data_IF_279190014052
#
_entry.id   IF_279190014052
#
_cell.length_a   1.000
_cell.length_b   1.000
_cell.length_c   1.000
_cell.angle_alpha   90.00
_cell.angle_beta   90.00
_cell.angle_gamma   90.00
#
_symmetry.space_group_name_H-M   'P 1'
#
loop_
_entity.id
_entity.type
_entity.pdbx_description
1 polymer ?
#
# COMPACT_ATOMS: atom_id res chain seq x y z
N UNK A 1 -14.77 11.02 10.67
CA UNK A 1 -15.45 9.94 10.29
C UNK A 1 -13.82 9.13 10.06
N UNK A 2 -12.94 8.55 10.66
CA UNK A 2 -12.13 7.52 10.72
C UNK A 2 -12.45 6.45 9.30
N UNK A 3 -11.83 6.34 8.33
CA UNK A 3 -12.07 5.10 7.77
C UNK A 3 -11.24 4.60 7.49
N UNK A 4 -11.53 3.05 8.82
CA UNK A 4 -10.99 2.25 8.87
C UNK A 4 -10.71 1.64 7.76
N UNK A 5 -9.91 1.07 6.58
CA UNK A 5 -9.61 0.68 5.85
C UNK A 5 -8.99 -0.33 6.26
N UNK A 6 -9.81 -1.71 6.46
CA UNK A 6 -8.84 -3.00 6.09
C UNK A 6 -8.57 -3.47 5.25
N UNK A 7 -7.30 -2.57 5.11
CA UNK A 7 -6.29 -2.60 4.15
C UNK A 7 -5.11 -4.26 4.25
N UNK A 8 -5.91 -4.96 3.66
CA UNK A 8 -4.68 -6.33 3.36
C UNK A 8 -3.55 -5.77 2.87
N UNK A 9 -2.14 -5.71 3.78
CA UNK A 9 -1.30 -5.23 3.46
C UNK A 9 -0.20 -4.92 2.18
N UNK A 10 -0.60 -4.26 1.28
CA UNK A 10 -0.58 -4.20 -0.17
C UNK A 10 1.05 -3.03 -0.09
N UNK A 11 1.83 -4.07 -0.19
CA UNK A 11 2.96 -3.90 -0.52
C UNK A 11 3.13 -3.63 -2.04
N UNK A 12 2.89 -2.14 -2.14
CA UNK A 12 3.31 -1.28 -3.46
C UNK A 12 4.65 -1.08 -4.11
N UNK A 13 5.31 -1.51 -4.42
CA UNK A 13 6.86 -1.31 -4.60
C UNK A 13 6.95 -0.30 -4.15
N UNK A 14 8.09 -0.60 -2.65
CA UNK A 14 7.85 0.58 -1.95
C UNK A 14 9.29 1.27 -2.47
N UNK A 15 9.93 0.84 -3.25
CA UNK A 15 11.20 1.81 -3.98
C UNK A 15 10.15 2.92 -4.84
N UNK A 16 8.80 2.84 -4.96
CA UNK A 16 8.19 4.20 -5.51
C UNK A 16 7.35 4.86 -4.32
N UNK A 17 7.29 4.68 -2.92
CA UNK A 17 6.85 6.00 -2.17
C UNK A 17 7.61 7.04 -1.60
N UNK A 18 7.54 8.08 -1.49
CA UNK A 18 7.93 9.12 -0.41
C UNK A 18 8.60 8.95 0.22
N UNK A 19 10.62 9.18 0.52
CA UNK A 19 11.05 9.17 2.14
C UNK A 19 10.49 10.26 2.91
N UNK A 20 10.45 9.80 3.98
CA UNK A 20 10.00 11.13 5.29
C UNK A 20 10.79 11.87 5.16
N UNK A 21 11.50 12.26 4.26
CA UNK A 21 12.97 13.21 4.42
C UNK A 21 11.99 14.47 2.99
N UNK A 22 11.31 13.96 2.69
CA UNK A 22 10.72 14.93 1.26
C UNK A 22 9.05 15.78 1.87
N UNK A 23 8.98 15.11 2.74
CA UNK A 23 7.76 15.91 3.34
C UNK A 23 8.06 17.44 4.52
N UNK A 24 7.78 18.41 3.43
CA UNK A 24 8.19 19.81 4.24
C UNK A 24 7.11 20.35 5.10
N UNK A 25 6.44 19.89 5.82
CA UNK A 25 5.60 19.68 7.02
C UNK A 25 5.14 19.00 7.52
N UNK A 26 4.32 19.45 8.87
CA UNK A 26 4.30 18.21 10.08
C UNK A 26 3.13 17.90 9.22
N UNK A 27 2.45 18.53 8.88
CA UNK A 27 0.63 18.08 8.41
C UNK A 27 0.92 16.49 7.27
N UNK A 28 1.80 16.97 6.18
CA UNK A 28 1.78 15.94 5.37
C UNK A 28 2.65 14.98 5.64
N UNK A 29 3.79 15.08 6.64
CA UNK A 29 4.39 14.07 7.45
C UNK A 29 3.41 12.87 8.03
N UNK A 30 2.48 13.22 9.19
CA UNK A 30 2.00 12.63 10.13
C UNK A 30 0.84 11.96 8.98
N UNK A 31 0.51 12.23 7.67
CA UNK A 31 -0.12 11.50 7.03
C UNK A 31 0.20 10.62 6.50
N UNK A 32 1.48 10.18 6.61
CA UNK A 32 2.08 9.00 6.21
C UNK A 32 2.72 7.95 7.59
N UNK A 33 1.73 6.74 7.61
CA UNK A 33 1.59 6.19 9.25
C UNK A 33 3.18 5.64 9.71
N UNK A 34 4.04 5.74 8.17
CA UNK A 34 5.75 5.36 8.59
C UNK A 34 6.32 6.59 8.91
N UNK A 35 6.28 7.49 8.60
CA UNK A 35 6.79 9.07 9.08
C UNK A 35 6.11 9.73 10.71
N UNK A 36 7.27 10.36 10.93
CA UNK A 36 6.95 11.31 11.94
C UNK A 36 7.68 12.28 11.95
N UNK A 37 6.75 13.46 12.63
CA UNK A 37 7.51 14.74 12.43
C UNK A 37 8.38 15.19 13.78
N UNK A 38 9.86 15.28 13.89
CA UNK A 38 10.47 15.31 14.84
C UNK A 38 11.50 16.42 14.61
N UNK A 39 11.70 17.77 15.77
CA UNK A 39 12.59 19.08 15.44
C UNK A 39 12.65 19.65 14.14
N UNK A 40 11.66 19.54 13.66
CA UNK A 40 10.99 20.63 12.73
C UNK A 40 11.48 19.79 11.29
N UNK A 41 11.69 18.50 10.94
CA UNK A 41 11.93 17.91 10.20
C UNK A 41 11.00 16.38 9.84
N UNK A 42 10.45 15.80 9.24
CA UNK A 42 10.01 14.50 8.51
C UNK A 42 11.07 13.63 9.17
N UNK A 43 11.13 12.45 9.49
CA UNK A 43 11.59 11.40 10.05
C UNK A 43 10.70 10.13 9.68
N UNK A 44 11.56 8.97 9.29
CA UNK A 44 11.44 7.47 9.33
C UNK A 44 11.23 7.39 10.99
N UNK A 45 9.44 6.54 11.01
CA UNK A 45 9.71 5.89 12.47
C UNK A 45 10.34 4.43 12.69
N UNK A 46 11.21 4.74 13.95
CA UNK A 46 11.32 3.21 13.99
C UNK A 46 10.49 2.45 14.68
N UNK A 47 11.11 1.33 15.00
CA UNK A 47 10.21 0.06 15.45
C UNK A 47 9.18 0.42 16.70
N UNK A 48 9.79 1.25 18.09
CA UNK A 48 9.44 1.53 18.88
C UNK A 48 8.54 2.45 19.11
N UNK A 49 8.31 3.87 17.81
CA UNK A 49 7.71 4.70 17.95
C UNK A 49 6.17 4.45 17.18
N UNK A 50 5.88 2.97 16.93
CA UNK A 50 4.80 2.55 16.25
C UNK A 50 3.68 2.40 17.74
N UNK A 51 2.97 3.49 17.70
CA UNK A 51 1.61 3.08 18.51
C UNK A 51 0.48 2.27 18.24
N UNK A 52 0.38 1.58 17.05
CA UNK A 52 -1.03 0.95 16.38
C UNK A 52 -0.09 -0.50 16.11
N UNK A 53 -0.82 -1.63 16.51
CA UNK A 53 -0.50 -2.82 15.94
C UNK A 53 -0.46 -2.89 14.28
N UNK A 54 -1.05 -2.34 13.66
CA UNK A 54 -1.27 -2.60 12.32
C UNK A 54 -0.03 -1.55 11.32
N UNK A 55 0.67 -0.63 12.22
CA UNK A 55 1.05 0.28 11.56
C UNK A 55 2.75 -0.53 11.85
N UNK A 56 2.75 -0.78 12.95
CA UNK A 56 4.63 -2.18 13.10
C UNK A 56 3.92 -2.89 12.06
N UNK A 57 2.94 -4.10 12.20
CA UNK A 57 3.05 -5.31 11.60
C UNK A 57 3.32 -4.93 9.77
N UNK A 58 3.11 -3.82 9.48
CA UNK A 58 3.01 -3.41 8.13
C UNK A 58 4.12 -2.66 8.05
N UNK A 59 5.58 -2.45 8.67
CA UNK A 59 6.63 -1.82 8.72
C UNK A 59 7.61 -2.77 8.57
N UNK A 60 8.41 -2.69 7.36
CA UNK A 60 9.69 -3.56 7.13
C UNK A 60 10.57 -3.45 8.50
N UNK A 61 11.29 -5.39 8.91
CA UNK A 61 12.07 -5.09 9.67
C UNK A 61 10.92 -4.78 11.27
N UNK A 62 10.15 -4.69 11.35
CA UNK A 62 9.42 -4.29 12.56
C UNK A 62 8.37 -5.62 12.97
N UNK A 63 7.90 -5.97 13.90
CA UNK A 63 6.95 -6.97 15.17
C UNK A 63 6.51 -6.45 16.27
N UNK A 64 4.87 -6.62 15.76
CA UNK A 64 4.44 -6.28 16.57
C UNK A 64 4.34 -7.51 17.88
N UNK A 65 4.89 -7.52 19.06
CA UNK A 65 4.81 -8.58 20.05
C UNK A 65 3.23 -8.17 20.85
N UNK A 66 2.45 -9.27 21.01
CA UNK A 66 0.92 -9.03 21.44
C UNK A 66 1.26 -9.60 22.31
N UNK A 67 2.25 -9.90 23.66
CA UNK A 67 2.07 -10.31 24.70
C UNK A 67 2.34 -9.38 25.51
N UNK A 68 2.99 -7.96 25.68
CA UNK A 68 3.68 -6.67 25.98
C UNK A 68 2.61 -5.77 25.28
N UNK A 69 2.47 -5.65 23.97
CA UNK A 69 1.70 -4.58 23.63
C UNK A 69 2.80 -3.47 22.95
N UNK A 70 4.02 -4.38 22.25
CA UNK A 70 5.23 -3.41 22.01
C UNK A 70 5.50 -3.32 20.09
N UNK A 71 6.02 -2.63 20.12
CA UNK A 71 6.63 -2.89 18.51
C UNK A 71 8.67 -2.93 18.72
N UNK A 72 8.59 -4.08 18.15
CA UNK A 72 9.94 -4.44 17.97
C UNK A 72 10.95 -4.75 17.00
N UNK A 73 12.41 -4.64 16.91
CA UNK A 73 13.01 -4.77 15.69
C UNK A 73 13.16 -6.06 15.49
N UNK A 74 13.48 -7.08 14.66
CA UNK A 74 13.79 -7.90 14.03
C UNK A 74 14.94 -8.19 13.08
N UNK A 75 15.61 -8.97 12.86
CA UNK A 75 16.57 -9.29 11.49
C UNK A 75 16.14 -10.13 10.61
N UNK A 76 15.85 -11.65 11.35
CA UNK A 76 15.30 -12.42 10.52
C UNK A 76 13.96 -13.33 10.80
N UNK A 77 13.08 -13.63 10.17
CA UNK A 77 11.22 -14.35 10.63
C UNK A 77 11.87 -15.18 12.11
N UNK A 78 13.00 -16.25 11.95
CA UNK A 78 13.70 -16.97 12.56
C UNK A 78 13.45 -16.57 14.12
N UNK A 79 13.61 -15.38 14.21
CA UNK A 79 13.86 -15.01 15.57
C UNK A 79 11.99 -14.74 16.21
N UNK A 80 10.78 -14.46 15.47
CA UNK A 80 10.03 -14.11 15.92
C UNK A 80 9.30 -15.89 16.21
N UNK A 81 8.91 -16.22 17.82
CA UNK A 81 8.64 -17.86 17.83
C UNK A 81 6.91 -17.45 17.54
N UNK A 82 6.43 -18.50 17.63
CA UNK A 82 4.86 -18.64 17.37
C UNK A 82 4.17 -19.67 17.50
N UNK A 83 3.14 -19.89 17.64
CA UNK A 83 2.15 -21.16 18.21
C UNK A 83 1.17 -21.65 17.27
N UNK A 84 1.03 -20.62 15.95
CA UNK A 84 0.08 -20.92 15.38
C UNK A 84 0.55 -20.01 13.80
N UNK A 85 -0.57 -20.29 12.83
CA UNK A 85 0.06 -19.16 11.86
C UNK A 85 -0.73 -17.89 12.28
N UNK A 86 -2.02 -17.74 12.69
CA UNK A 86 -2.26 -16.92 12.50
C UNK A 86 -1.41 -15.79 13.93
N UNK A 87 -0.82 -16.20 15.17
CA UNK A 87 0.22 -15.76 15.46
C UNK A 87 1.59 -15.10 14.62
N UNK A 88 1.83 -15.85 13.86
CA UNK A 88 3.03 -14.91 12.71
C UNK A 88 2.61 -13.97 12.33
N UNK A 89 1.10 -14.36 11.83
CA UNK A 89 0.21 -13.32 10.85
C UNK A 89 0.05 -11.78 11.68
N UNK A 90 0.08 -12.03 13.21
CA UNK A 90 0.02 -11.10 13.93
C UNK A 90 1.04 -10.32 14.41
N UNK A 91 2.07 -10.71 14.23
CA UNK A 91 3.54 -10.13 14.29
C UNK A 91 3.53 -9.51 13.39
N UNK A 92 4.06 -9.67 12.17
CA UNK A 92 4.62 -8.90 11.27
C UNK A 92 4.27 -9.80 9.80
N UNK A 93 3.78 -8.42 8.89
CA UNK A 93 2.77 -9.00 7.68
C UNK A 93 4.34 -9.66 6.65
N UNK A 94 5.70 -9.64 7.26
CA UNK A 94 6.38 -10.01 6.51
C UNK A 94 7.42 -11.52 6.93
N UNK A 95 6.65 -12.07 7.87
CA UNK A 95 7.13 -13.02 8.66
C UNK A 95 5.65 -14.03 8.82
N UNK A 96 4.78 -14.03 7.77
CA UNK A 96 3.93 -14.18 8.37
C UNK A 96 3.31 -15.54 8.23
N UNK A 97 4.13 -16.52 8.16
CA UNK A 97 4.12 -18.35 7.39
C UNK A 97 4.92 -19.07 9.00
N UNK A 98 4.59 -19.78 9.89
CA UNK A 98 4.29 -20.47 10.63
C UNK A 98 4.97 -22.08 10.11
N UNK A 99 6.08 -22.33 10.58
CA UNK A 99 6.52 -23.53 11.09
C UNK A 99 6.53 -24.35 11.95
N UNK A 100 5.82 -25.55 11.65
CA UNK A 100 5.23 -26.66 12.59
C UNK A 100 6.27 -27.37 12.83
N UNK A 101 6.98 -27.43 12.95
CA UNK A 101 8.36 -28.17 13.21
C UNK A 101 9.59 -27.12 14.28
N UNK A 102 9.75 -25.71 13.60
CA UNK A 102 10.42 -25.28 14.61
C UNK A 102 9.76 -24.21 15.37
N UNK A 103 8.72 -23.99 15.25
CA UNK A 103 7.65 -23.36 16.20
C UNK A 103 7.87 -21.68 15.90
N UNK A 104 8.27 -21.06 14.99
CA UNK A 104 9.06 -19.97 14.70
C UNK A 104 8.43 -19.31 13.12
N UNK A 105 8.30 -18.04 13.39
CA UNK A 105 7.88 -17.63 11.92
C UNK A 105 8.98 -17.37 10.33
N UNK A 106 8.57 -17.64 9.46
CA UNK A 106 9.06 -17.77 7.93
C UNK A 106 8.54 -16.67 6.98
N UNK A 107 9.34 -16.00 6.65
CA UNK A 107 9.46 -15.14 4.99
C UNK A 107 8.48 -16.39 4.11
N UNK A 108 7.88 -16.06 3.23
CA UNK A 108 7.56 -16.65 2.23
C UNK A 108 8.47 -15.95 1.07
N UNK A 109 9.11 -16.83 0.21
CA UNK A 109 9.56 -16.63 -0.74
C UNK A 109 8.73 -16.04 -2.07
N UNK A 110 9.09 -14.73 -2.80
CA UNK A 110 8.52 -14.32 -3.33
C UNK A 110 8.49 -15.11 -5.07
N UNK A 111 7.75 -16.26 -5.41
CA UNK A 111 7.34 -16.84 -6.40
C UNK A 111 6.36 -16.64 -7.31
N UNK A 112 6.10 -17.52 -8.06
CA UNK A 112 4.83 -16.87 -8.89
C UNK A 112 3.84 -17.54 -8.31
N UNK A 113 2.46 -16.98 -8.22
CA UNK A 113 1.44 -17.40 -7.77
C UNK A 113 0.91 -18.84 -8.19
N UNK A 114 1.25 -19.49 -9.06
CA UNK A 114 1.04 -21.27 -9.58
C UNK A 114 1.74 -22.10 -8.72
N UNK A 115 2.72 -21.56 -7.89
CA UNK A 115 3.96 -22.43 -7.66
C UNK A 115 3.52 -22.63 -6.18
N UNK A 116 2.95 -21.61 -5.16
CA UNK A 116 2.37 -22.25 -3.83
C UNK A 116 0.98 -22.99 -4.25
N UNK A 117 1.48 -24.55 -3.19
CA UNK A 117 0.68 -25.32 -3.19
C UNK A 117 -0.29 -25.56 -2.15
N UNK A 118 0.08 -24.57 -1.06
CA UNK A 118 -0.68 -24.93 -0.17
C UNK A 118 -1.95 -23.56 -0.09
N UNK A 119 -2.50 -23.20 0.48
CA UNK A 119 -3.32 -21.76 0.32
C UNK A 119 -3.59 -21.17 1.24
N UNK A 120 -2.61 -21.32 2.87
CA UNK A 120 -1.93 -20.15 3.77
C UNK A 120 -1.32 -19.52 2.66
N UNK A 121 0.51 -20.27 1.52
CA UNK A 121 1.06 -19.56 1.30
C UNK A 121 0.64 -18.83 0.56
N UNK A 122 -0.89 -19.16 -0.51
CA UNK A 122 -1.36 -18.37 -1.80
C UNK A 122 -1.66 -16.87 -0.91
N UNK A 123 -2.45 -17.47 0.35
CA UNK A 123 -3.06 -15.92 0.62
C UNK A 123 -2.38 -15.41 1.59
N UNK A 124 -1.53 -15.58 1.53
CA UNK A 124 -0.11 -14.48 2.25
C UNK A 124 -0.07 -13.49 1.14
N UNK A 125 -0.37 -12.27 2.06
CA UNK A 125 -0.60 -10.89 0.57
C UNK A 125 0.67 -9.91 1.51
N UNK A 126 1.50 -10.20 2.11
CA UNK A 126 2.30 -9.97 3.17
C UNK A 126 3.80 -8.38 1.94
N UNK A 127 3.99 -9.33 1.38
CA UNK A 127 5.06 -9.46 0.13
C UNK A 127 4.19 -8.31 -0.89
N UNK A 128 3.66 -8.33 -1.46
CA UNK A 128 2.91 -6.91 -1.78
C UNK A 128 2.64 -8.27 -3.67
N UNK A 129 2.78 -9.64 -3.38
CA UNK A 129 2.15 -10.35 -4.80
C UNK A 129 0.45 -10.69 -4.19
N UNK A 130 -0.19 -10.41 -5.07
CA UNK A 130 -1.61 -10.45 -4.67
C UNK A 130 -1.44 -11.68 -5.91
N UNK A 131 -2.11 -13.11 -5.07
CA UNK A 131 -2.41 -14.65 -5.49
C UNK A 131 -4.13 -14.58 -4.71
N UNK A 132 -4.87 -15.53 -5.48
CA UNK A 132 -5.96 -16.30 -5.07
C UNK A 132 -5.94 -17.25 -5.01
N UNK A 133 -6.47 -18.34 -3.91
CA UNK A 133 -7.06 -19.53 -3.92
C UNK A 133 -8.37 -19.75 -4.58
N UNK A 134 -8.09 -20.59 -5.72
CA UNK A 134 -9.56 -21.32 -6.18
C UNK A 134 -9.30 -22.64 -6.76
N UNK A 135 -10.53 -23.38 -6.60
CA UNK A 135 -10.31 -25.11 -7.66
C UNK A 135 -9.23 -25.26 -6.84
N UNK A 136 -8.87 -25.55 -5.79
CA UNK A 136 -7.75 -25.82 -4.73
C UNK A 136 -5.86 -26.05 -5.39
N UNK A 137 -6.28 -24.62 -6.24
CA UNK A 137 -5.16 -24.25 -6.72
C UNK A 137 -4.62 -22.69 -6.52
N UNK A 138 -3.37 -22.27 -6.48
CA UNK A 138 -3.01 -21.06 -6.12
C UNK A 138 -2.91 -20.40 -7.52
N UNK A 139 -3.23 -19.61 -8.12
CA UNK A 139 -3.32 -18.58 -9.44
C UNK A 139 -2.92 -17.21 -9.38
N UNK A 140 -2.74 -16.44 -9.95
CA UNK A 140 -2.69 -14.81 -10.27
C UNK A 140 -3.87 -14.14 -9.77
N UNK A 141 -3.46 -13.66 -9.42
CA UNK A 141 -4.84 -12.12 -8.68
C UNK A 141 -5.74 -12.24 -10.03
N UNK A 142 -6.99 -12.30 -9.72
CA UNK A 142 -7.97 -11.27 -11.45
C UNK A 142 -9.28 -11.30 -10.56
N UNK A 143 -10.13 -10.25 -10.61
CA UNK A 143 -11.32 -9.63 -9.62
C UNK A 143 -12.37 -11.01 -10.85
N UNK A 144 -12.38 -11.18 -11.92
CA UNK A 144 -13.66 -12.06 -12.30
C UNK A 144 -13.57 -13.60 -11.71
N UNK A 145 -12.25 -14.29 -10.84
CA UNK A 145 -12.10 -15.13 -9.76
C UNK A 145 -12.93 -15.23 -8.79
N UNK A 146 -13.49 -13.87 -8.27
CA UNK A 146 -14.18 -13.36 -7.50
C UNK A 146 -15.91 -13.32 -7.41
N UNK A 147 -16.22 -14.23 -7.09
CA UNK A 147 -17.92 -14.75 -6.83
C UNK A 147 -18.68 -14.07 -5.89
N UNK A 148 -17.91 -13.61 -4.95
CA UNK A 148 -19.35 -12.25 -3.61
C UNK A 148 -18.42 -11.21 -3.97
N UNK A 149 -19.95 -10.51 -3.48
CA UNK A 149 -19.67 -8.95 -3.03
C UNK A 149 -18.37 -8.43 -2.18
N UNK A 150 -18.22 -9.47 -1.03
CA UNK A 150 -17.71 -9.43 0.95
C UNK A 150 -16.54 -9.78 0.26
N UNK A 151 -16.00 -10.25 -0.64
CA UNK A 151 -14.69 -11.16 -0.80
C UNK A 151 -14.23 -9.28 -2.18
N UNK A 152 -14.82 -8.98 -3.05
CA UNK A 152 -14.92 -7.92 -3.88
C UNK A 152 -14.23 -6.73 -3.08
N UNK A 153 -14.81 -6.31 -1.74
CA UNK A 153 -14.67 -5.54 -1.18
C UNK A 153 -13.80 -5.48 -0.14
N UNK A 154 -12.94 -6.38 -0.02
CA UNK A 154 -11.76 -6.98 0.17
C UNK A 154 -10.82 -5.97 -0.40
N UNK A 155 -11.15 -5.92 -1.65
CA UNK A 155 -9.97 -5.80 -2.32
C UNK A 155 -10.45 -4.65 -3.16
N UNK A 156 -11.12 -3.60 -2.61
CA UNK A 156 -11.58 -2.55 -2.86
C UNK A 156 -10.47 -1.41 -4.18
N UNK A 157 -9.17 -1.24 -3.93
CA UNK A 157 -8.61 -0.60 -4.49
C UNK A 157 -8.25 -1.26 -6.19
N UNK A 158 -8.32 -2.91 -6.10
CA UNK A 158 -8.14 -3.41 -6.96
C UNK A 158 -9.33 -4.10 -8.30
N UNK A 159 -10.36 -3.65 -7.43
CA UNK A 159 -11.90 -4.68 -8.08
C UNK A 159 -12.81 -3.46 -7.49
N UNK A 160 -13.94 -3.57 -8.47
CA UNK A 160 -14.95 -2.98 -7.85
C UNK A 160 -16.71 -4.03 -8.23
N UNK A 161 -17.13 -4.37 -7.38
CA UNK A 161 -18.23 -5.04 -7.61
C UNK A 161 -19.91 -3.94 -8.51
N UNK A 162 -20.29 -5.33 -9.34
CA UNK A 162 -20.93 -4.21 -10.30
C UNK A 162 -22.48 -4.73 -9.99
N UNK A 163 -23.20 -4.30 -9.42
CA UNK A 163 -24.60 -4.51 -8.71
C UNK A 163 -25.00 -4.84 -10.01
N UNK A 164 -25.03 -4.36 -11.13
CA UNK A 164 -26.36 -4.75 -12.36
C UNK A 164 -25.49 -6.02 -12.85
N UNK A 165 -24.88 -6.66 -13.16
CA UNK A 165 -23.94 -7.67 -13.32
C UNK A 165 -23.86 -8.72 -12.02
N UNK A 166 -23.46 -8.58 -11.26
CA UNK A 166 -23.35 -9.08 -10.26
C UNK A 166 -22.13 -10.19 -10.32
N UNK A 167 -21.26 -9.13 -10.26
CA UNK A 167 -19.61 -9.77 -10.93
C UNK A 167 -18.60 -9.02 -10.09
N UNK A 168 -17.85 -9.24 -9.67
CA UNK A 168 -15.89 -8.38 -9.14
C UNK A 168 -15.43 -8.27 -10.55
N UNK A 169 -15.24 -6.62 -11.20
CA UNK A 169 -14.71 -6.69 -12.34
C UNK A 169 -13.12 -5.80 -11.37
N UNK A 170 -12.49 -5.08 -12.61
CA UNK A 170 -11.61 -4.52 -12.71
C UNK A 170 -11.59 -3.39 -12.10
N UNK A 171 -11.22 -2.76 -10.95
CA UNK A 171 -11.59 -1.53 -10.55
C UNK A 171 -10.85 -0.39 -11.54
N UNK A 172 -11.68 0.80 -11.94
CA UNK A 172 -11.18 2.01 -12.83
C UNK A 172 -12.19 2.90 -12.20
N UNK A 173 -11.44 4.71 -11.85
CA UNK A 173 -12.31 5.68 -11.64
C UNK A 173 -13.76 5.57 -12.14
N UNK A 174 -14.01 5.59 -13.43
CA UNK A 174 -15.22 4.79 -14.03
C UNK A 174 -16.41 4.20 -13.12
N UNK A 175 -15.56 3.19 -12.91
CA UNK A 175 -16.84 2.40 -12.14
C UNK A 175 -16.58 2.72 -11.08
N UNK A 176 -16.19 3.44 -10.05
CA UNK A 176 -16.31 3.95 -8.11
C UNK A 176 -17.32 4.78 -8.00
N UNK A 177 -18.45 4.63 -6.79
CA UNK A 177 -18.94 5.27 -6.33
C UNK A 177 -18.44 6.92 -6.36
N UNK A 178 -18.99 7.95 -6.32
CA UNK A 178 -18.55 9.06 -6.15
C UNK A 178 -17.92 9.48 -4.32
N UNK A 179 -18.42 8.40 -3.35
CA UNK A 179 -18.15 8.57 -2.27
C UNK A 179 -16.78 7.67 -1.73
N UNK A 180 -16.49 6.89 -2.76
CA UNK A 180 -14.95 5.88 -3.18
C UNK A 180 -14.15 6.67 -3.91
N UNK A 181 -14.24 7.46 -4.64
CA UNK A 181 -13.31 8.40 -5.86
C UNK A 181 -12.11 8.52 -5.32
N UNK A 182 -11.43 7.59 -4.88
CA UNK A 182 -9.93 8.27 -4.81
C UNK A 182 -8.76 7.96 -5.41
N UNK A 183 -8.64 6.37 -5.32
CA UNK A 183 -7.92 5.70 -6.36
C UNK A 183 -8.35 3.87 -6.48
N UNK A 184 -7.84 3.51 -7.55
CA UNK A 184 -7.54 2.67 -7.88
C UNK A 184 -5.96 2.03 -8.03
N UNK A 185 -5.64 0.51 -7.92
CA UNK A 185 -4.24 -0.20 -8.08
C UNK A 185 -4.55 -0.94 -9.31
N UNK A 186 -3.83 -0.70 -10.68
CA UNK A 186 -3.89 -1.36 -11.86
C UNK A 186 -2.50 -2.05 -11.42
N UNK A 187 -2.29 -3.59 -11.81
CA UNK A 187 -1.15 -4.65 -12.09
C UNK A 187 -0.93 -4.93 -13.17
N UNK A 188 0.24 -4.81 -13.90
CA UNK A 188 0.99 -4.72 -14.38
C UNK A 188 2.00 -5.73 -14.63
N UNK A 189 1.60 -7.20 -14.80
CA UNK A 189 2.90 -8.21 -14.17
C UNK A 189 3.44 -8.20 -12.60
N UNK A 190 4.71 -7.91 -12.43
CA UNK A 190 4.98 -7.84 -11.17
C UNK A 190 4.68 -6.62 -10.55
N UNK A 191 4.30 -5.31 -11.57
CA UNK A 191 4.09 -3.95 -11.03
C UNK A 191 3.05 -3.49 -10.42
N UNK A 192 2.60 -2.90 -10.03
CA UNK A 192 1.25 -2.00 -9.38
C UNK A 192 1.61 -0.34 -9.56
N UNK A 193 0.84 -0.01 -10.25
CA UNK A 193 1.01 1.17 -10.77
C UNK A 193 -0.72 1.82 -10.20
N UNK A 194 -0.55 3.12 -9.55
CA UNK A 194 -1.58 3.66 -9.18
C UNK A 194 -2.13 4.57 -9.56
N UNK A 195 -3.37 4.89 -9.91
CA UNK A 195 -4.41 5.66 -10.74
C UNK A 195 -4.83 6.34 -9.79
N UNK A 196 -4.57 7.76 -9.58
CA UNK A 196 -5.85 8.86 -8.62
C UNK A 196 -6.89 8.72 -9.56
N UNK A 197 -7.77 9.20 -8.71
CA UNK A 197 -9.23 9.69 -9.00
C UNK A 197 -9.68 10.83 -8.89
N UNK A 198 -10.97 11.11 -9.51
CA UNK A 198 -11.26 12.79 -9.29
C UNK A 198 -12.79 12.74 -9.18
N UNK A 199 -14.00 12.98 -8.14
CA UNK A 199 -15.01 13.39 -8.47
C UNK A 199 -15.41 14.38 -9.45
N UNK A 200 -15.93 14.13 -10.47
CA UNK A 200 -16.48 15.51 -11.43
C UNK A 200 -18.16 15.60 -11.16
N UNK A 201 -17.99 17.05 -10.57
CA UNK A 201 -19.68 17.32 -9.86
C UNK A 201 -19.97 18.35 -11.05
N UNK A 202 -19.44 18.00 -12.15
CA UNK A 202 -19.88 18.77 -13.70
C UNK A 202 -20.98 17.85 -14.15
N UNK A 203 -20.79 16.52 -14.09
CA UNK A 203 -21.51 15.13 -14.27
C UNK A 203 -23.04 15.36 -13.46
N UNK A 204 -23.88 15.01 -14.16
CA UNK A 204 -24.86 14.55 -13.42
C UNK A 204 -25.97 13.58 -13.31
N UNK A 205 -25.46 12.26 -12.83
CA UNK A 205 -25.00 12.25 -11.64
C UNK A 205 -23.84 13.31 -11.37
N UNK A 206 -23.22 13.44 -10.44
CA UNK A 206 -21.93 13.11 -9.83
C UNK A 206 -20.85 11.93 -10.78
N UNK A 207 -19.29 11.57 -11.30
CA UNK A 207 -19.30 10.88 -11.77
C UNK A 207 -17.82 11.26 -10.93
N UNK A 208 -16.86 9.47 -11.20
CA UNK A 208 -15.74 9.82 -10.61
C UNK A 208 -14.94 9.39 -12.35
N UNK A 209 -13.50 9.90 -12.58
CA UNK A 209 -13.29 9.87 -13.62
C UNK A 209 -11.17 9.76 -13.27
N UNK A 210 -10.67 9.60 -14.53
CA UNK A 210 -9.12 9.45 -13.97
C UNK A 210 -8.62 10.85 -13.77
N UNK A 211 -7.65 11.13 -12.77
CA UNK A 211 -7.59 12.07 -12.61
C UNK A 211 -5.69 11.86 -12.55
N UNK A 212 -4.91 13.23 -13.32
CA UNK A 212 -3.79 13.72 -13.61
C UNK A 212 -3.14 14.01 -12.10
N UNK A 213 -2.22 14.30 -11.81
CA UNK A 213 -1.61 15.01 -10.80
C UNK A 213 -1.78 16.13 -10.80
N UNK A 214 -1.91 17.31 -11.89
CA UNK A 214 -2.68 18.77 -11.84
C UNK A 214 -3.85 18.61 -11.30
N UNK A 215 -5.03 17.56 -11.49
CA UNK A 215 -6.29 17.77 -10.73
C UNK A 215 -6.10 17.46 -9.22
N UNK A 216 -5.00 17.15 -8.89
CA UNK A 216 -5.39 17.09 -7.04
C UNK A 216 -4.58 18.32 -6.48
N UNK A 217 -5.42 18.21 -5.41
CA UNK A 217 -5.07 18.93 -4.39
C UNK A 217 -3.80 18.96 -3.47
N UNK A 218 -3.27 20.04 -2.45
CA UNK A 218 -2.37 19.58 -1.66
C UNK A 218 -3.15 18.53 -0.34
N UNK A 219 -4.10 18.76 -0.50
CA UNK A 219 -4.78 17.47 0.56
C UNK A 219 -4.87 16.37 -0.02
N UNK A 220 -5.48 15.54 -1.18
CA UNK A 220 -5.44 14.59 -2.01
C UNK A 220 -4.41 14.39 -2.84
N UNK A 221 -3.37 15.15 -2.73
CA UNK A 221 -2.30 14.52 -3.42
C UNK A 221 -1.50 13.39 -2.61
N UNK A 222 -1.34 13.45 -1.66
CA UNK A 222 -0.41 12.35 -0.95
C UNK A 222 -2.03 11.22 -0.67
N UNK A 223 -2.83 11.63 -0.30
CA UNK A 223 -4.18 10.51 -0.12
C UNK A 223 -4.33 9.63 -1.28
N UNK A 224 -4.59 10.34 -2.12
CA UNK A 224 -5.28 9.56 -3.68
C UNK A 224 -4.11 8.97 -4.49
N UNK A 225 -2.67 9.26 -3.97
CA UNK A 225 -1.49 8.38 -4.86
C UNK A 225 -0.92 7.58 -3.53
N UNK A 226 -1.35 7.69 -2.29
CA UNK A 226 -0.91 6.39 -1.22
C UNK A 226 0.51 7.00 -0.98
N UNK A 227 0.53 8.29 -1.10
CA UNK A 227 2.01 9.00 -0.52
C UNK A 227 2.91 8.32 -1.93
N UNK A 228 3.26 8.62 -3.18
CA UNK A 228 3.86 8.19 -4.25
C UNK A 228 4.35 9.38 -5.12
N UNK A 229 3.02 10.68 -4.84
CA UNK A 229 3.39 12.34 -5.18
C UNK A 229 3.14 12.83 -3.87
N UNK A 230 3.68 14.12 -3.98
CA UNK A 230 3.48 14.96 -3.12
C UNK A 230 3.48 16.30 -3.39
N UNK A 231 2.60 17.28 -2.29
CA UNK A 231 2.60 18.48 -2.53
C UNK A 231 4.34 19.27 -2.73
N UNK A 232 4.33 19.74 -3.54
CA UNK A 232 6.02 20.32 -4.24
C UNK A 232 6.61 21.73 -3.12
N UNK A 233 5.65 22.13 -2.04
CA UNK A 233 5.56 23.10 -1.63
C UNK A 233 4.51 23.32 -0.32
N UNK A 234 5.55 24.01 0.67
CA UNK A 234 5.09 24.01 2.11
C UNK A 234 3.48 24.76 2.23
N UNK A 235 3.24 25.63 1.29
CA UNK A 235 2.24 26.28 1.33
C UNK A 235 0.78 25.60 0.72
N UNK A 236 -0.09 25.19 0.98
CA UNK A 236 -1.21 24.59 0.51
C UNK A 236 -1.80 25.26 -0.75
N UNK A 237 -1.86 26.52 -0.52
CA UNK A 237 -2.17 27.37 -1.86
C UNK A 237 -1.79 27.33 -2.76
N UNK A 238 -0.66 27.13 -2.96
CA UNK A 238 0.37 27.18 -4.05
C UNK A 238 1.41 25.98 -4.34
N UNK A 239 1.28 25.21 -5.32
CA UNK A 239 2.23 24.27 -5.85
C UNK A 239 1.71 23.46 -6.96
N UNK A 240 2.34 22.13 -6.80
CA UNK A 240 1.53 21.10 -7.90
C UNK A 240 1.83 19.80 -7.54
N UNK A 241 0.98 18.65 -7.26
CA UNK A 241 1.17 17.44 -6.41
C UNK A 241 2.32 17.23 -7.63
N UNK A 242 3.57 16.52 -7.39
CA UNK A 242 4.94 15.62 -8.40
C UNK A 242 5.12 14.81 -7.67
N UNK A 243 5.40 13.47 -8.77
CA UNK A 243 6.28 12.45 -7.88
C UNK A 243 7.48 12.74 -7.53
N UNK A 244 7.51 11.69 -6.13
CA UNK A 244 8.87 12.05 -5.38
C UNK A 244 10.32 11.62 -6.18
N UNK A 245 10.30 11.34 -6.96
CA UNK A 245 11.38 10.75 -8.09
C UNK A 245 11.67 11.74 -9.20
N UNK A 246 10.85 12.46 -9.53
CA UNK A 246 11.36 14.00 -10.18
C UNK A 246 12.62 14.40 -9.95
N UNK A 247 12.75 14.86 -8.10
CA UNK A 247 14.39 15.59 -7.98
C UNK A 247 15.06 14.83 -8.54
N UNK A 248 15.43 13.32 -8.23
CA UNK A 248 16.66 12.90 -8.71
C UNK A 248 17.07 13.11 -10.08
N UNK A 249 15.99 12.75 -11.18
CA UNK A 249 15.96 12.81 -12.14
C UNK A 249 16.90 13.85 -12.64
N UNK A 250 16.32 15.51 -11.82
CA UNK A 250 17.00 16.84 -12.75
C UNK A 250 18.39 17.07 -12.05
N UNK A 251 18.56 16.26 -10.96
CA UNK A 251 19.82 16.12 -10.34
C UNK A 251 20.84 15.55 -11.35
N UNK A 252 20.42 14.29 -11.92
CA UNK A 252 21.29 13.24 -13.31
C UNK A 252 21.68 14.37 -14.77
N UNK A 253 20.47 14.71 -14.94
CA UNK A 253 19.72 15.96 -15.86
C UNK A 253 21.09 17.15 -15.90
N UNK A 254 20.79 17.58 -14.47
CA UNK A 254 22.14 18.77 -14.26
C UNK A 254 24.00 18.67 -14.50
N UNK A 255 23.87 16.91 -13.72
CA UNK A 255 25.06 16.41 -13.54
C UNK A 255 25.16 16.26 -15.26
N UNK A 256 24.85 15.50 -15.84
CA UNK A 256 25.10 15.19 -17.31
C UNK A 256 25.77 16.94 -18.00
N UNK A 257 24.34 17.61 -18.08
CA UNK A 257 24.87 18.87 -18.74
C UNK A 257 26.53 19.53 -18.58
N UNK A 258 26.58 19.51 -17.32
CA UNK A 258 28.23 20.10 -16.43
C UNK A 258 29.24 19.34 -17.48
N UNK A 259 28.83 18.22 -17.42
CA UNK A 259 29.90 17.09 -18.23
C UNK A 259 29.74 17.35 -19.58
N UNK A 260 29.19 17.73 -20.37
CA UNK A 260 29.49 18.23 -21.56
C UNK A 260 29.83 19.55 -21.96
N UNK A 261 30.04 20.25 -20.65
CA UNK A 261 31.23 21.39 -21.07
C UNK A 261 32.45 21.45 -20.79
#
# INVERSE_FOLDING_TARGET
MAFIFNTTAININQKKKCDCISYLNDFECNLNQQCMWINSACQTKTCSQFYYPFQCKSSQGCFYNPKDNTCGVYAECSQLTATSQQDCESQSYYCGLYNTTSKVCQSLPLNACPQYTVQQECLYSGQGQLCLWSDNQCQDFNCSLINTQSQCQTYNLYCTWMINTQQCVTATCDNKAPSECTLFLSKNGNNTDIQPCYVDYSATPAKCRDASLSDLSAYTCSLNTLNYALWNNGNLHSGSCELCYAPLIQIIILAILIMIQ
#
